data_IF_285887217579
#
_entry.id   IF_285887217579
#
_cell.length_a   1.000
_cell.length_b   1.000
_cell.length_c   1.000
_cell.angle_alpha   90.00
_cell.angle_beta   90.00
_cell.angle_gamma   90.00
#
_symmetry.space_group_name_H-M   'P 1'
#
loop_
_entity.id
_entity.type
_entity.pdbx_description
1 polymer ?
#
# COMPACT_ATOMS: atom_id res chain seq x y z
N UNK A 1 9.75 -2.22 -10.12
CA UNK A 1 9.82 -4.27 -10.67
C UNK A 1 8.69 -4.66 -9.30
N UNK A 2 7.44 -4.99 -10.05
CA UNK A 2 6.83 -5.42 -9.86
C UNK A 2 6.50 -6.68 -8.83
N UNK A 3 5.76 -6.41 -7.24
CA UNK A 3 6.13 -7.13 -5.82
C UNK A 3 5.49 -8.81 -6.41
N UNK A 4 5.38 -9.48 -7.29
CA UNK A 4 4.55 -10.80 -7.78
C UNK A 4 5.33 -11.76 -7.27
N UNK A 5 4.98 -11.95 -5.69
CA UNK A 5 5.83 -12.78 -5.14
C UNK A 5 5.08 -13.19 -3.16
N UNK A 6 4.44 -14.62 -3.17
CA UNK A 6 3.97 -15.02 -2.12
C UNK A 6 4.81 -14.65 -0.94
N UNK A 7 4.44 -13.38 0.06
CA UNK A 7 5.01 -13.16 0.94
C UNK A 7 4.31 -13.89 2.26
N UNK A 8 5.96 -15.07 3.28
CA UNK A 8 5.26 -15.80 3.84
C UNK A 8 4.23 -15.08 4.92
N UNK A 9 4.12 -15.84 6.22
CA UNK A 9 3.46 -15.90 7.77
C UNK A 9 4.81 -14.26 7.88
N UNK A 10 4.38 -13.07 8.22
CA UNK A 10 5.24 -12.34 8.92
C UNK A 10 4.64 -10.80 9.14
N UNK A 11 5.63 -10.06 9.58
CA UNK A 11 5.14 -8.44 9.33
C UNK A 11 6.03 -7.57 8.14
N UNK A 12 5.07 -7.09 7.50
CA UNK A 12 6.19 -6.69 5.98
C UNK A 12 5.87 -4.77 6.08
N UNK A 13 6.78 -4.09 6.41
CA UNK A 13 7.30 -3.14 6.12
C UNK A 13 7.52 -2.87 4.74
N UNK A 14 6.29 -1.59 3.80
CA UNK A 14 6.53 -1.29 2.58
C UNK A 14 6.93 0.18 2.78
N UNK A 15 7.94 1.00 2.15
CA UNK A 15 7.86 2.36 2.48
C UNK A 15 7.12 3.04 1.00
N UNK A 16 5.71 3.32 1.29
CA UNK A 16 5.04 3.58 0.31
C UNK A 16 5.66 5.21 -0.19
N UNK A 17 6.97 5.53 -1.03
CA UNK A 17 7.46 6.45 -1.04
C UNK A 17 6.73 7.53 -1.86
N UNK A 18 5.71 8.57 -1.54
CA UNK A 18 4.38 9.10 -2.12
C UNK A 18 5.43 10.30 -2.94
N UNK A 19 6.43 10.30 -2.60
CA UNK A 19 7.06 11.43 -3.17
C UNK A 19 7.85 10.97 -4.83
N UNK A 20 8.00 9.44 -4.91
CA UNK A 20 8.47 8.95 -6.30
C UNK A 20 7.72 9.09 -7.18
N UNK A 21 5.57 8.73 -6.84
CA UNK A 21 4.63 8.69 -7.30
C UNK A 21 4.50 10.47 -7.89
N UNK A 22 4.85 11.45 -7.28
CA UNK A 22 4.81 13.29 -6.97
C UNK A 22 3.06 13.13 -6.87
N UNK A 23 2.81 12.29 -5.74
CA UNK A 23 1.14 12.43 -5.31
C UNK A 23 1.04 13.64 -4.53
N UNK A 24 -0.34 14.36 -5.03
CA UNK A 24 -0.70 15.57 -4.48
C UNK A 24 -1.19 15.52 -3.11
N UNK A 25 -1.29 16.44 -1.49
CA UNK A 25 -2.27 16.21 -0.58
C UNK A 25 -3.26 15.61 -1.18
N UNK A 26 -3.56 14.61 -0.39
CA UNK A 26 -4.92 13.80 -0.88
C UNK A 26 -5.60 13.07 0.18
N UNK A 27 -6.48 12.22 -0.02
CA UNK A 27 -7.11 11.05 0.68
C UNK A 27 -6.75 9.81 -0.58
N UNK A 28 -6.09 9.28 -0.15
CA UNK A 28 -5.72 7.72 -1.03
C UNK A 28 -6.47 6.78 -0.26
N UNK A 29 -6.96 5.86 -1.02
CA UNK A 29 -7.51 4.62 -0.72
C UNK A 29 -6.78 3.46 -1.19
N UNK A 30 -6.49 2.25 -0.61
CA UNK A 30 -5.55 1.39 -0.80
C UNK A 30 -6.15 -0.09 -0.21
N UNK A 31 -6.10 -1.26 -1.12
CA UNK A 31 -6.81 -2.45 -0.46
C UNK A 31 -5.67 -3.54 -0.49
N UNK A 32 -5.58 -4.42 0.63
CA UNK A 32 -4.58 -5.28 0.84
C UNK A 32 -5.64 -6.60 0.35
N UNK A 33 -4.74 -7.18 -0.06
CA UNK A 33 -5.44 -8.38 -0.47
C UNK A 33 -4.89 -9.91 -0.81
N UNK A 34 -5.46 -10.84 -0.39
CA UNK A 34 -4.56 -12.10 0.15
C UNK A 34 -5.82 -13.28 -0.69
N UNK A 35 -5.76 -14.38 -0.89
CA UNK A 35 -6.84 -15.30 -1.23
C UNK A 35 -7.71 -15.44 -0.71
N UNK A 36 -7.98 -15.31 1.01
CA UNK A 36 -9.09 -15.00 1.19
C UNK A 36 -9.56 -14.04 1.98
N UNK A 37 -8.48 -12.89 2.24
CA UNK A 37 -9.01 -11.56 3.34
C UNK A 37 -8.91 -10.40 2.08
N UNK A 38 -9.47 -9.57 2.17
CA UNK A 38 -9.58 -8.06 1.42
C UNK A 38 -9.78 -6.94 2.48
N UNK A 39 -8.79 -6.19 2.65
CA UNK A 39 -9.10 -4.87 3.75
C UNK A 39 -8.71 -3.83 2.97
N UNK A 40 -9.63 -3.01 2.75
CA UNK A 40 -10.18 -1.57 2.11
C UNK A 40 -9.61 -0.63 3.35
N UNK A 41 -8.30 -0.03 3.26
CA UNK A 41 -7.71 1.10 3.82
C UNK A 41 -7.55 2.74 3.36
N UNK A 42 -7.95 3.82 4.23
CA UNK A 42 -7.97 5.04 3.80
C UNK A 42 -6.56 5.43 4.53
N UNK A 43 -5.66 6.46 3.57
CA UNK A 43 -4.84 7.31 4.53
C UNK A 43 -4.90 8.82 3.89
N UNK A 44 -4.84 9.54 4.67
CA UNK A 44 -4.68 11.22 4.33
C UNK A 44 -3.33 11.33 3.94
N UNK A 45 -2.89 11.64 2.97
CA UNK A 45 -1.63 12.31 2.64
C UNK A 45 -1.37 13.66 2.63
N UNK A 46 -0.78 14.23 3.45
CA UNK A 46 -0.27 15.96 3.60
C UNK A 46 1.21 16.05 3.58
N UNK A 47 1.40 16.55 2.22
CA UNK A 47 2.74 17.13 2.19
C UNK A 47 3.10 18.73 2.70
#
# INVERSE_FOLDING_TARGET
MPIEGYQAAGSYSLDFGAGKYNLTSGVYFYRLKSEEVSITKKMLLLK
#
